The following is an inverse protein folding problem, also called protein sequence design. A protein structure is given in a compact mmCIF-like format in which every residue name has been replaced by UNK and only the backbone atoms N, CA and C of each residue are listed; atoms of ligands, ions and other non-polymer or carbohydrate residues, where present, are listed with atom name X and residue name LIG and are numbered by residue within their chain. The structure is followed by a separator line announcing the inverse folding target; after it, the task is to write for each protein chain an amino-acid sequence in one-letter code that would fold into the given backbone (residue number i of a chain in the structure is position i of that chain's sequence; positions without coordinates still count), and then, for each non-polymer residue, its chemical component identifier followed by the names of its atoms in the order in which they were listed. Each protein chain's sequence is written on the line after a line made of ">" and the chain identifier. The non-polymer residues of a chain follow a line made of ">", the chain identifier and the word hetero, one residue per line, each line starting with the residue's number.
data_IF_121971315848
#
_entry.id   IF_121971315848
#
_cell.length_a   1.000
_cell.length_b   1.000
_cell.length_c   1.000
_cell.angle_alpha   90.00
_cell.angle_beta   90.00
_cell.angle_gamma   90.00
#
_symmetry.space_group_name_H-M   'P 1'
#
loop_
_entity.id
_entity.type
_entity.pdbx_description
1 polymer ?
#
# COMPACT_ATOMS: atom_id res chain seq x y z
N UNK A 1 61.67 -44.12 -19.15
CA UNK A 1 60.82 -42.87 -19.38
C UNK A 1 59.26 -42.45 -19.44
N UNK A 2 58.88 -42.43 -18.28
CA UNK A 2 57.38 -42.17 -17.93
C UNK A 2 56.94 -41.24 -17.82
N UNK A 3 55.57 -40.26 -18.83
CA UNK A 3 55.52 -39.02 -18.54
C UNK A 3 53.95 -39.63 -18.19
N UNK A 4 53.87 -38.50 -16.96
CA UNK A 4 53.06 -38.63 -16.45
C UNK A 4 51.91 -37.44 -16.90
N UNK A 5 50.78 -37.68 -17.36
CA UNK A 5 49.82 -36.45 -18.02
C UNK A 5 49.03 -36.42 -16.70
N UNK A 6 49.13 -34.42 -16.68
CA UNK A 6 48.63 -34.22 -15.29
C UNK A 6 47.18 -33.50 -16.12
N UNK A 7 45.85 -34.74 -15.65
CA UNK A 7 44.61 -34.08 -15.84
C UNK A 7 43.95 -32.85 -14.98
N UNK A 8 44.03 -31.57 -15.42
CA UNK A 8 43.44 -30.52 -14.87
C UNK A 8 41.53 -31.08 -14.68
N UNK A 9 41.18 -31.05 -13.26
CA UNK A 9 40.00 -31.29 -13.06
C UNK A 9 39.24 -29.28 -13.13
N UNK A 10 38.92 -28.98 -14.30
CA UNK A 10 37.82 -27.72 -14.07
C UNK A 10 36.82 -27.89 -13.14
N UNK A 11 36.79 -27.49 -11.87
CA UNK A 11 34.92 -27.36 -11.21
C UNK A 11 33.99 -26.21 -11.40
N UNK A 12 33.55 -26.13 -12.66
CA UNK A 12 32.38 -25.08 -12.36
C UNK A 12 31.70 -24.95 -11.41
N UNK A 13 31.52 -24.25 -10.67
CA UNK A 13 30.95 -23.90 -10.22
C UNK A 13 29.58 -23.00 -10.57
N UNK A 14 28.37 -23.79 -10.24
CA UNK A 14 27.31 -23.22 -10.56
C UNK A 14 26.61 -22.75 -9.65
N UNK A 15 26.36 -21.79 -10.03
CA UNK A 15 25.62 -20.24 -9.36
C UNK A 15 24.36 -20.06 -9.67
N UNK A 16 23.97 -21.26 -8.65
CA UNK A 16 22.41 -20.97 -8.06
C UNK A 16 21.82 -19.51 -8.01
N UNK A 17 21.59 -18.37 -8.67
CA UNK A 17 20.27 -17.35 -8.74
C UNK A 17 19.23 -17.90 -7.98
N UNK A 18 19.14 -17.60 -6.72
CA UNK A 18 17.86 -18.02 -5.92
C UNK A 18 17.27 -16.37 -6.40
N UNK A 19 16.34 -16.77 -7.51
CA UNK A 19 15.33 -15.84 -7.98
C UNK A 19 14.39 -15.60 -6.89
N UNK A 20 14.11 -14.72 -5.97
CA UNK A 20 13.42 -14.25 -4.80
C UNK A 20 12.08 -14.28 -5.86
N UNK A 21 10.99 -14.65 -5.38
CA UNK A 21 10.41 -14.90 -6.18
C UNK A 21 9.08 -13.63 -5.99
N UNK A 22 9.52 -12.39 -7.25
CA UNK A 22 8.96 -11.33 -7.24
C UNK A 22 7.10 -11.84 -7.58
N UNK A 23 7.08 -13.49 -8.20
CA UNK A 23 5.95 -13.87 -8.76
C UNK A 23 4.69 -13.53 -8.05
N UNK A 24 4.69 -13.89 -6.69
CA UNK A 24 3.44 -13.39 -5.79
C UNK A 24 3.02 -12.51 -5.42
N UNK A 25 3.79 -11.02 -5.31
CA UNK A 25 3.42 -9.92 -5.18
C UNK A 25 2.37 -9.68 -6.17
N UNK A 26 2.64 -9.82 -7.62
CA UNK A 26 2.32 -9.19 -8.71
C UNK A 26 1.03 -10.37 -8.98
N UNK A 27 0.96 -10.93 -8.07
CA UNK A 27 -0.63 -11.94 -8.51
C UNK A 27 -1.48 -11.34 -7.38
N UNK A 28 -1.03 -11.44 -6.11
CA UNK A 28 -1.90 -10.68 -4.91
C UNK A 28 -2.04 -9.28 -5.28
N UNK A 29 -1.34 -7.93 -5.76
CA UNK A 29 -1.60 -7.32 -6.45
C UNK A 29 -3.05 -7.29 -7.66
N UNK A 30 -3.10 -8.06 -8.44
CA UNK A 30 -3.86 -8.06 -9.04
C UNK A 30 -5.36 -8.71 -8.88
N UNK A 31 -5.13 -9.02 -7.55
CA UNK A 31 -6.31 -10.14 -7.10
C UNK A 31 -6.71 -8.82 -6.05
N UNK A 32 -6.33 -7.58 -5.18
CA UNK A 32 -6.19 -6.70 -4.53
C UNK A 32 -7.42 -5.74 -6.22
N UNK A 33 -6.72 -5.27 -7.30
CA UNK A 33 -7.59 -4.78 -8.20
C UNK A 33 -9.27 -5.54 -8.40
N UNK A 34 -8.91 -6.99 -8.95
CA UNK A 34 -9.83 -7.66 -9.03
C UNK A 34 -11.64 -7.41 -7.73
N UNK A 35 -10.79 -7.30 -6.67
CA UNK A 35 -12.04 -7.17 -5.51
C UNK A 35 -12.48 -5.70 -5.61
N UNK A 36 -11.31 -4.70 -5.70
CA UNK A 36 -11.56 -3.49 -5.60
C UNK A 36 -12.06 -2.82 -7.07
N UNK A 37 -12.34 -3.34 -8.23
CA UNK A 37 -12.43 -2.63 -9.46
C UNK A 37 -14.08 -2.12 -8.81
N UNK A 38 -15.08 -3.04 -8.06
CA UNK A 38 -16.34 -2.47 -8.31
C UNK A 38 -16.77 -1.36 -6.99
N UNK A 39 -15.44 -0.66 -6.23
CA UNK A 39 -15.19 0.60 -5.55
C UNK A 39 -14.82 1.86 -6.86
N UNK A 40 -14.55 1.53 -8.05
CA UNK A 40 -14.97 2.99 -8.90
C UNK A 40 -16.35 3.15 -8.63
N UNK A 41 -17.25 2.87 -8.03
CA UNK A 41 -18.33 3.33 -7.64
C UNK A 41 -18.35 3.29 -6.26
N UNK A 42 -18.51 4.85 -6.11
CA UNK A 42 -18.45 5.35 -4.90
C UNK A 42 -19.45 4.84 -4.04
N UNK A 43 -20.96 4.22 -4.26
CA UNK A 43 -21.85 4.25 -3.62
C UNK A 43 -21.56 2.68 -3.46
N UNK A 44 -21.05 1.78 -4.29
CA UNK A 44 -21.03 0.42 -4.02
C UNK A 44 -19.79 0.00 -2.90
N UNK A 45 -18.63 1.12 -2.73
CA UNK A 45 -18.17 1.18 -1.79
C UNK A 45 -18.84 1.45 -0.35
N UNK A 46 -19.72 2.57 -0.50
CA UNK A 46 -20.69 2.83 1.03
C UNK A 46 -21.64 1.61 1.15
N UNK A 47 -22.04 0.60 0.72
CA UNK A 47 -22.80 -0.29 1.00
C UNK A 47 -21.90 -1.31 1.03
N UNK A 48 -20.47 -1.46 0.45
CA UNK A 48 -19.91 -2.51 1.04
C UNK A 48 -19.41 -2.35 2.80
N UNK A 49 -19.37 -1.37 3.38
CA UNK A 49 -19.28 -0.41 4.49
C UNK A 49 -18.42 0.37 4.47
N UNK A 50 -17.42 0.86 3.40
CA UNK A 50 -16.52 1.51 3.27
C UNK A 50 -17.24 3.33 3.82
N UNK A 51 -17.77 3.74 4.80
CA UNK A 51 -18.53 4.28 5.38
C UNK A 51 -18.27 5.84 6.14
N UNK A 52 -16.92 5.84 6.34
CA UNK A 52 -16.04 6.68 7.42
C UNK A 52 -15.17 7.54 6.52
N UNK A 53 -15.22 8.65 6.40
CA UNK A 53 -14.19 9.51 5.43
C UNK A 53 -12.94 10.17 6.82
N UNK A 54 -11.94 9.70 6.53
CA UNK A 54 -11.39 9.62 7.94
C UNK A 54 -10.60 11.50 7.38
N UNK A 55 -10.82 12.53 8.89
CA UNK A 55 -10.53 13.63 8.56
C UNK A 55 -9.16 13.50 9.30
N UNK A 56 -8.28 14.22 8.95
CA UNK A 56 -7.28 15.09 9.89
C UNK A 56 -7.94 16.02 11.39
N UNK A 57 -6.79 16.29 12.30
CA UNK A 57 -7.15 16.86 13.25
C UNK A 57 -7.76 18.66 12.82
N UNK A 58 -7.32 18.99 11.75
CA UNK A 58 -7.53 20.25 11.47
C UNK A 58 -9.26 20.19 10.78
N UNK A 59 -10.07 18.55 10.40
CA UNK A 59 -11.05 18.83 9.69
C UNK A 59 -10.61 18.53 8.18
N UNK A 60 -9.66 18.35 7.64
CA UNK A 60 -9.19 17.80 6.21
C UNK A 60 -9.94 16.70 6.07
N UNK A 61 -10.29 16.20 4.81
CA UNK A 61 -10.63 15.14 4.49
C UNK A 61 -9.61 14.47 3.59
N UNK A 62 -9.30 15.51 2.65
CA UNK A 62 -8.18 15.21 1.55
C UNK A 62 -6.41 15.25 2.43
N UNK A 63 -6.09 14.38 2.58
CA UNK A 63 -4.54 14.36 3.43
C UNK A 63 -3.57 14.53 2.08
N UNK A 64 -2.99 15.83 2.51
CA UNK A 64 -1.97 16.40 1.40
C UNK A 64 -0.37 16.33 2.70
N UNK A 65 0.40 16.28 1.66
CA UNK A 65 1.60 16.41 2.97
C UNK A 65 2.21 17.95 3.15
N UNK A 66 1.72 17.98 3.92
CA UNK A 66 2.16 19.44 4.60
C UNK A 66 3.59 19.78 4.77
N UNK A 67 4.37 18.92 5.00
CA UNK A 67 6.16 18.95 5.12
C UNK A 67 6.67 18.78 4.06
N UNK A 68 5.87 18.39 3.27
CA UNK A 68 6.77 17.87 1.76
C UNK A 68 5.74 18.27 0.02
N UNK A 69 4.96 19.52 0.38
CA UNK A 69 3.95 19.33 -0.68
C UNK A 69 4.34 19.48 -2.11
N UNK A 70 5.77 18.93 -2.18
CA UNK A 70 5.79 18.29 -3.49
C UNK A 70 6.36 16.43 -3.43
N UNK A 71 5.84 15.97 -2.06
CA UNK A 71 5.45 14.40 -2.27
C UNK A 71 3.86 14.21 -2.82
N UNK A 72 3.09 15.42 -2.73
CA UNK A 72 1.56 15.37 -3.12
C UNK A 72 1.12 14.85 -2.11
N UNK A 73 0.05 14.17 -2.28
CA UNK A 73 -0.96 13.38 -1.04
C UNK A 73 -1.29 11.87 -1.32
N UNK A 74 -1.29 11.67 -0.12
CA UNK A 74 -2.42 10.50 0.57
C UNK A 74 -3.76 10.41 -1.04
N UNK A 75 -4.66 11.61 -0.68
CA UNK A 75 -6.09 11.59 -0.77
C UNK A 75 -7.11 11.66 0.08
N UNK A 76 -8.20 10.99 -0.11
CA UNK A 76 -9.63 10.83 1.10
C UNK A 76 -9.40 9.49 1.00
N UNK A 77 -9.64 8.98 2.25
CA UNK A 77 -9.58 7.41 2.75
C UNK A 77 -11.13 7.30 3.16
N UNK A 78 -11.46 6.57 2.50
CA UNK A 78 -13.07 5.73 3.01
C UNK A 78 -12.41 4.79 3.77
N UNK A 79 -13.22 4.50 5.14
CA UNK A 79 -12.77 3.20 5.99
C UNK A 79 -13.91 2.69 6.16
N UNK A 80 -13.91 1.43 6.49
CA UNK A 80 -14.31 0.38 6.98
C UNK A 80 -14.20 -0.13 8.27
N UNK A 81 -15.10 0.88 9.37
CA UNK A 81 -14.81 0.85 10.75
C UNK A 81 -14.59 -1.16 11.23
N UNK A 82 -15.64 -1.55 10.83
CA UNK A 82 -15.46 -3.52 10.98
C UNK A 82 -14.06 -3.83 10.42
N UNK A 83 -13.41 -3.84 9.65
CA UNK A 83 -12.68 -3.82 8.90
C UNK A 83 -11.26 -3.52 10.04
N UNK A 84 -10.96 -2.28 10.25
CA UNK A 84 -10.06 -1.82 11.09
C UNK A 84 -9.94 -2.29 12.53
N UNK A 85 -10.98 -2.62 12.79
CA UNK A 85 -11.34 -3.72 14.11
C UNK A 85 -11.03 -5.22 14.11
N UNK A 86 -10.52 -6.07 13.06
CA UNK A 86 -10.18 -6.93 12.85
C UNK A 86 -9.09 -7.65 12.54
N UNK A 87 -8.11 -8.31 13.15
CA UNK A 87 -6.98 -8.45 13.57
C UNK A 87 -6.39 -9.23 12.00
N UNK A 88 -7.13 -9.63 11.27
CA UNK A 88 -6.83 -10.20 10.36
C UNK A 88 -6.67 -9.59 8.92
N UNK A 89 -5.20 -9.85 8.42
CA UNK A 89 -4.82 -8.92 7.29
C UNK A 89 -5.45 -9.67 5.91
N UNK A 90 -6.03 -9.09 5.16
CA UNK A 90 -6.58 -9.86 3.65
C UNK A 90 -6.17 -8.63 2.76
N UNK A 91 -5.42 -9.35 1.53
CA UNK A 91 -4.86 -8.35 0.40
C UNK A 91 -6.61 -8.14 -0.41
N UNK A 92 -7.39 -8.66 -0.26
CA UNK A 92 -8.44 -8.49 -1.00
C UNK A 92 -9.66 -7.72 -0.28
N UNK A 93 -9.82 -7.58 0.82
CA UNK A 93 -10.42 -7.11 2.08
C UNK A 93 -10.07 -5.57 2.55
N UNK A 94 -9.05 -4.62 1.75
CA UNK A 94 -8.24 -3.62 2.49
C UNK A 94 -9.45 -2.77 3.70
N UNK A 95 -8.63 -1.94 4.71
CA UNK A 95 -9.47 -1.59 5.68
C UNK A 95 -9.99 -0.21 5.38
N UNK A 96 -9.23 0.70 4.18
CA UNK A 96 -9.81 1.70 3.74
C UNK A 96 -9.52 1.59 2.19
N UNK A 97 -10.42 2.33 1.26
CA UNK A 97 -9.99 2.89 -0.30
C UNK A 97 -9.65 4.11 -0.06
N UNK A 98 -8.78 4.70 -0.77
CA UNK A 98 -8.15 6.33 -0.73
C UNK A 98 -8.18 6.53 -2.56
N UNK A 99 -9.09 7.83 -2.30
CA UNK A 99 -9.79 8.50 -3.70
C UNK A 99 -8.84 9.49 -3.64
N UNK A 100 -8.92 10.08 -5.15
CA UNK A 100 -8.03 11.35 -5.60
C UNK A 100 -9.71 12.10 -5.76
N UNK A 101 -9.77 13.69 -4.98
CA UNK A 101 -10.66 14.51 -5.71
C UNK A 101 -10.28 15.19 -6.68
N UNK A 102 -11.52 14.82 -7.68
CA UNK A 102 -11.13 15.92 -8.62
C UNK A 102 -12.07 17.13 -8.86
N UNK A 103 -11.55 18.16 -9.75
CA UNK A 103 -11.78 19.32 -9.69
C UNK A 103 -13.52 19.85 -9.51
N UNK A 104 -14.19 18.53 -10.26
CA UNK A 104 -15.66 18.75 -10.37
C UNK A 104 -16.35 18.25 -8.75
N UNK A 105 -15.72 17.91 -7.93
CA UNK A 105 -15.69 17.06 -6.25
C UNK A 105 -15.91 16.04 -6.69
N UNK A 106 -16.04 14.88 -7.82
CA UNK A 106 -16.24 13.63 -7.43
C UNK A 106 -15.09 13.16 -7.23
N UNK A 107 -14.84 11.62 -6.37
CA UNK A 107 -13.84 10.97 -6.41
C UNK A 107 -13.63 9.69 -7.07
N UNK A 108 -12.17 9.74 -7.32
CA UNK A 108 -11.88 8.37 -8.09
C UNK A 108 -10.92 7.35 -7.10
N UNK A 109 -11.20 6.05 -7.07
CA UNK A 109 -10.44 5.67 -6.43
C UNK A 109 -9.45 5.45 -7.38
N UNK A 110 -8.12 5.24 -6.07
CA UNK A 110 -6.88 5.66 -6.43
C UNK A 110 -5.71 4.41 -6.12
N UNK A 111 -6.02 4.15 -4.80
CA UNK A 111 -5.45 3.31 -4.00
C UNK A 111 -6.07 2.43 -2.88
N UNK A 112 -5.67 1.37 -2.12
CA UNK A 112 -5.80 0.81 -1.09
C UNK A 112 -5.47 0.82 0.02
N UNK A 113 -5.59 0.89 1.48
CA UNK A 113 -4.92 1.27 2.68
C UNK A 113 -5.21 0.47 3.47
N UNK A 114 -4.25 -0.29 4.30
CA UNK A 114 -4.08 -1.83 5.15
C UNK A 114 -4.02 -0.78 6.33
N UNK A 115 -4.37 -1.01 7.39
CA UNK A 115 -4.24 -0.86 8.34
C UNK A 115 -4.54 -1.46 10.24
N UNK A 116 -3.28 -1.56 10.73
CA UNK A 116 -3.63 -2.36 12.26
C UNK A 116 -2.94 -1.32 13.33
N UNK A 117 -4.13 -1.22 14.38
CA UNK A 117 -3.39 -0.54 15.71
C UNK A 117 -2.48 -1.07 16.30
N UNK A 118 -1.70 -0.58 16.66
CA UNK A 118 -0.18 -0.88 17.35
C UNK A 118 -0.56 -1.24 18.77
N UNK A 119 -0.86 -2.46 19.13
CA UNK A 119 -0.95 -3.31 21.03
C UNK A 119 0.16 -3.86 20.85
N UNK A 120 1.40 -3.32 20.46
CA UNK A 120 2.59 -4.23 21.03
C UNK A 120 3.16 -5.40 20.05
N UNK A 121 2.39 -5.61 19.30
CA UNK A 121 2.44 -7.18 18.21
C UNK A 121 3.68 -6.31 17.39
N UNK A 122 4.06 -7.68 16.57
CA UNK A 122 5.73 -7.50 15.54
C UNK A 122 4.93 -6.69 14.54
N UNK A 123 5.48 -5.66 13.94
CA UNK A 123 5.03 -5.54 12.86
C UNK A 123 4.60 -6.03 11.42
N UNK A 124 3.35 -5.81 11.31
CA UNK A 124 3.09 -6.00 10.12
C UNK A 124 3.51 -6.09 8.80
N UNK A 125 3.47 -7.15 7.93
CA UNK A 125 4.06 -7.20 6.71
C UNK A 125 2.72 -7.85 5.38
N UNK A 126 2.88 -7.16 4.27
CA UNK A 126 2.01 -7.12 3.36
C UNK A 126 2.78 -7.60 1.99
N UNK A 127 2.55 -8.31 0.81
CA UNK A 127 3.36 -8.01 -0.79
C UNK A 127 4.53 -8.40 -0.31
N UNK A 128 5.17 -8.64 1.13
CA UNK A 128 6.48 -8.63 1.36
C UNK A 128 7.28 -7.39 1.50
N UNK A 129 6.13 -6.27 2.08
CA UNK A 129 6.43 -5.35 2.62
C UNK A 129 5.99 -4.73 3.88
N UNK A 130 6.96 -4.40 4.63
CA UNK A 130 6.52 -4.08 6.35
C UNK A 130 5.99 -2.65 6.02
N UNK A 131 4.56 -2.60 7.35
CA UNK A 131 3.81 -1.33 7.26
C UNK A 131 4.69 -0.63 7.40
N UNK A 132 4.35 1.19 7.13
CA UNK A 132 5.10 1.90 7.69
C UNK A 132 3.78 2.57 9.11
N UNK A 133 4.52 2.69 10.56
CA UNK A 133 4.49 2.43 11.74
C UNK A 133 4.05 4.60 11.53
N UNK A 134 3.02 4.90 12.58
CA UNK A 134 2.34 6.06 12.49
C UNK A 134 1.92 6.43 14.27
N UNK A 135 2.17 7.57 14.87
CA UNK A 135 1.76 7.64 15.75
C UNK A 135 0.70 8.16 16.50
N UNK A 136 -0.33 8.09 15.29
CA UNK A 136 -1.95 8.45 14.96
C UNK A 136 -1.94 9.60 15.48
N UNK A 137 -0.84 11.14 15.82
CA UNK A 137 -1.17 11.74 16.35
C UNK A 137 -2.09 13.10 15.49
N UNK A 138 -1.72 12.79 13.80
CA UNK A 138 -2.52 13.57 12.91
C UNK A 138 -3.99 13.37 12.76
N UNK A 139 -4.42 11.87 13.26
CA UNK A 139 -5.36 11.53 13.03
C UNK A 139 -6.68 12.04 14.45
N UNK A 140 -6.07 12.24 15.56
CA UNK A 140 -6.50 12.01 16.82
C UNK A 140 -6.73 10.24 16.91
N UNK A 141 -5.88 9.33 16.77
CA UNK A 141 -5.95 7.97 17.27
C UNK A 141 -4.85 7.33 18.06
N UNK A 142 -4.99 6.31 17.97
CA UNK A 142 -3.71 5.23 19.29
C UNK A 142 -3.20 5.34 17.72
N UNK A 143 -1.64 5.15 17.99
CA UNK A 143 -0.87 4.35 17.74
C UNK A 143 -0.83 3.45 16.15
N UNK A 144 -0.57 3.25 14.99
CA UNK A 144 -0.83 1.99 14.19
C UNK A 144 0.13 2.05 13.26
N UNK A 145 0.04 0.59 12.80
CA UNK A 145 0.65 0.12 11.34
C UNK A 145 -0.33 0.19 9.72
N UNK A 146 0.34 1.39 8.80
CA UNK A 146 -0.08 1.02 7.87
C UNK A 146 0.54 0.89 6.39
N UNK A 147 0.03 0.41 5.47
CA UNK A 147 0.46 0.49 4.15
C UNK A 147 -0.25 0.67 3.06
N UNK A 148 -0.29 1.92 2.11
CA UNK A 148 -1.34 1.94 0.76
C UNK A 148 -0.13 1.05 0.21
N UNK A 149 -1.27 0.83 -1.25
CA UNK A 149 -1.21 0.21 -2.08
C UNK A 149 -1.74 0.98 -3.58
N UNK A 150 -0.78 1.09 -4.70
CA UNK A 150 -1.13 2.42 -5.58
C UNK A 150 -1.78 1.72 -6.38
N UNK A 151 -2.80 0.41 -6.41
CA UNK A 151 -3.23 -0.29 -7.57
C UNK A 151 -4.18 0.18 -8.47
N UNK A 152 -4.92 1.76 -8.48
CA UNK A 152 -5.81 2.63 -9.41
C UNK A 152 -4.67 3.64 -9.92
N UNK A 153 -3.76 4.03 -9.53
CA UNK A 153 -2.92 5.01 -9.69
C UNK A 153 -1.79 4.99 -9.97
N UNK A 154 -0.58 5.27 -10.72
CA UNK A 154 0.65 4.74 -10.99
C UNK A 154 1.82 5.90 -9.84
N UNK A 155 2.12 5.37 -8.80
CA UNK A 155 2.99 6.31 -7.85
C UNK A 155 4.52 6.22 -8.21
N UNK A 156 5.12 7.14 -9.12
CA UNK A 156 6.63 7.19 -9.43
C UNK A 156 7.36 7.40 -8.17
N UNK A 157 7.56 7.86 -7.04
CA UNK A 157 7.79 8.11 -5.89
C UNK A 157 9.04 6.74 -5.50
N UNK A 158 10.05 6.89 -5.51
CA UNK A 158 11.09 5.78 -4.97
C UNK A 158 11.54 5.84 -4.00
N UNK A 159 11.79 5.37 -2.77
CA UNK A 159 12.36 4.07 -3.31
C UNK A 159 10.57 3.15 -3.71
N UNK A 160 9.47 3.22 -2.58
CA UNK A 160 8.94 2.47 -2.50
C UNK A 160 7.45 2.52 -3.54
N UNK A 161 7.86 3.17 -4.75
CA UNK A 161 7.06 3.55 -6.01
C UNK A 161 4.88 3.22 -5.15
N UNK A 162 4.99 1.82 -5.43
CA UNK A 162 3.44 1.59 -5.30
C UNK A 162 3.06 1.37 -4.16
N UNK A 163 4.11 1.20 -3.31
CA UNK A 163 3.52 0.84 -1.52
C UNK A 163 3.97 2.59 -0.73
N UNK A 164 4.82 3.36 -1.46
CA UNK A 164 4.57 4.71 -0.88
C UNK A 164 3.46 5.29 -0.02
N UNK A 165 3.38 5.76 0.93
CA UNK A 165 1.95 6.91 1.54
C UNK A 165 2.09 7.65 0.72
N UNK A 166 2.58 8.51 0.00
CA UNK A 166 2.40 9.71 -0.91
C UNK A 166 2.36 9.35 -2.45
N UNK A 167 1.71 10.28 -2.96
CA UNK A 167 1.77 10.04 -4.05
C UNK A 167 1.93 11.40 -4.87
N UNK A 168 2.79 11.67 -5.57
CA UNK A 168 3.11 13.20 -6.36
C UNK A 168 2.08 14.09 -7.18
N UNK A 169 1.33 12.55 -8.06
CA UNK A 169 -0.04 12.75 -9.13
C UNK A 169 -0.79 13.09 -8.66
N UNK A 170 -1.00 13.12 -7.10
CA UNK A 170 -2.51 13.18 -6.39
C UNK A 170 -2.49 14.40 -5.57
N UNK A 171 -3.38 15.30 -5.50
CA UNK A 171 -3.54 16.71 -5.14
C UNK A 171 -5.04 16.70 -3.77
N UNK A 172 -4.92 17.55 -3.49
CA UNK A 172 -6.14 18.11 -2.50
C UNK A 172 -6.55 19.40 -2.83
N UNK A 173 -6.22 20.14 -3.71
CA UNK A 173 -6.79 21.56 -4.31
C UNK A 173 -7.81 21.20 -4.86
N UNK A 174 -8.90 22.23 -4.37
CA UNK A 174 -10.39 22.47 -4.66
C UNK A 174 -9.88 23.22 -6.37
#
# INVERSE_FOLDING_TARGET
>A
MIRASLISLVAVAAIALTGVALGGSQSDLAAVRSATAPFHDLQAAMDAGYTFQLPDIFGDTCIANLDNPSAGAMGVHMVSLARVGNPSLDPTDPEALVYERRNDGSLKLVAVEYVVFDTGQARPSLFGVPFDWNDGSRYDLDPFYALHAWVWKPNPSEPAGIFNAWNPRVGCED
#
